data_IF_721809577964
#
_entry.id   IF_721809577964
#
_cell.length_a   1.000
_cell.length_b   1.000
_cell.length_c   1.000
_cell.angle_alpha   90.00
_cell.angle_beta   90.00
_cell.angle_gamma   90.00
#
_symmetry.space_group_name_H-M   'P 1'
#
loop_
_entity.id
_entity.type
_entity.pdbx_description
1 polymer ?
#
# COMPACT_ATOMS: atom_id res chain seq x y z
N UNK A 1 13.66 13.62 -1.24
CA UNK A 1 12.39 13.50 -1.56
C UNK A 1 12.81 13.45 -3.33
N UNK A 2 12.46 12.32 -4.06
CA UNK A 2 12.51 12.04 -5.31
C UNK A 2 11.90 12.70 -6.17
N UNK A 3 11.48 13.15 -6.76
CA UNK A 3 10.62 13.61 -7.63
C UNK A 3 9.98 12.83 -8.22
N UNK A 4 8.69 11.77 -8.31
CA UNK A 4 7.86 11.03 -9.28
C UNK A 4 7.48 11.46 -10.35
N UNK A 5 7.08 12.88 -10.53
CA UNK A 5 6.70 13.58 -11.52
C UNK A 5 7.06 12.88 -13.10
N UNK A 6 8.67 12.47 -13.14
CA UNK A 6 9.27 11.70 -14.01
C UNK A 6 8.26 10.67 -14.62
N UNK A 7 7.81 9.53 -13.62
CA UNK A 7 7.02 8.62 -13.81
C UNK A 7 5.89 9.04 -14.36
N UNK A 8 5.28 8.71 -15.93
CA UNK A 8 3.71 9.15 -16.06
C UNK A 8 3.09 8.66 -15.43
N UNK A 9 1.85 9.14 -15.12
CA UNK A 9 0.76 8.84 -14.19
C UNK A 9 0.46 7.10 -14.86
N UNK A 10 0.34 6.82 -15.48
CA UNK A 10 0.27 5.00 -15.86
C UNK A 10 1.11 4.15 -15.44
N UNK A 11 2.51 4.94 -15.57
CA UNK A 11 3.70 4.16 -15.03
C UNK A 11 3.55 3.97 -13.58
N UNK A 12 3.09 4.69 -12.54
CA UNK A 12 3.49 4.89 -11.68
C UNK A 12 2.16 3.76 -10.98
N UNK A 13 0.85 3.79 -11.78
CA UNK A 13 0.10 2.64 -11.56
C UNK A 13 0.76 1.48 -11.89
N UNK A 14 1.28 1.11 -12.61
CA UNK A 14 1.97 -0.11 -13.25
C UNK A 14 3.08 -0.58 -12.11
N UNK A 15 3.78 0.53 -11.62
CA UNK A 15 4.78 -0.15 -10.51
C UNK A 15 3.98 -0.20 -9.35
N UNK A 16 2.76 0.09 -9.16
CA UNK A 16 2.15 0.23 -7.89
C UNK A 16 1.72 -1.11 -7.55
N UNK A 17 1.01 -1.85 -9.08
CA UNK A 17 0.19 -3.21 -9.50
C UNK A 17 1.38 -4.24 -8.98
N UNK A 18 2.49 -4.18 -9.99
CA UNK A 18 3.18 -5.13 -9.29
C UNK A 18 4.10 -4.55 -7.85
N UNK A 19 3.80 -4.00 -7.58
CA UNK A 19 4.77 -3.92 -5.95
C UNK A 19 3.52 -4.25 -4.93
N UNK A 20 2.60 -3.97 -4.98
CA UNK A 20 1.18 -4.36 -4.26
C UNK A 20 0.87 -5.71 -4.91
N UNK A 21 1.16 -6.36 -5.51
CA UNK A 21 1.18 -8.12 -5.87
C UNK A 21 2.72 -9.09 -5.81
N UNK A 22 3.29 -8.38 -5.01
CA UNK A 22 4.51 -9.12 -4.62
C UNK A 22 4.43 -9.73 -3.13
N UNK A 23 4.35 -10.81 -2.97
CA UNK A 23 4.36 -11.68 -1.60
C UNK A 23 5.70 -11.33 -0.42
N UNK A 24 5.05 -10.82 0.54
CA UNK A 24 6.62 -9.93 1.46
C UNK A 24 6.29 -10.70 2.85
N UNK A 25 7.77 -11.10 3.21
CA UNK A 25 8.24 -11.91 4.37
C UNK A 25 7.33 -11.42 5.56
N UNK A 26 7.33 -9.99 5.67
CA UNK A 26 7.20 -9.08 6.62
C UNK A 26 5.62 -9.10 7.23
N UNK A 27 5.14 -9.68 5.89
CA UNK A 27 3.50 -9.81 5.83
C UNK A 27 3.19 -11.40 5.89
N UNK A 28 3.77 -12.46 6.61
CA UNK A 28 3.58 -13.34 6.61
C UNK A 28 3.78 -14.56 5.15
N UNK A 29 4.38 -13.15 3.97
CA UNK A 29 4.38 -13.94 2.40
C UNK A 29 3.25 -13.36 1.75
N UNK A 30 2.31 -12.76 2.54
CA UNK A 30 1.04 -12.40 2.06
C UNK A 30 1.20 -11.07 1.19
N UNK A 31 0.32 -10.68 0.04
CA UNK A 31 0.54 -9.39 -1.04
C UNK A 31 0.35 -8.21 -0.25
N UNK A 32 0.81 -6.73 -0.19
CA UNK A 32 0.24 -5.76 0.55
C UNK A 32 -0.95 -5.32 0.07
N UNK A 33 -1.53 -5.66 -1.38
CA UNK A 33 -2.79 -5.75 -1.64
C UNK A 33 -3.83 -6.45 -0.52
N UNK A 34 -3.55 -7.80 -0.32
CA UNK A 34 -4.42 -8.20 0.26
C UNK A 34 -4.70 -8.17 1.86
N UNK A 35 -3.12 -7.75 2.55
CA UNK A 35 -3.04 -7.09 4.01
C UNK A 35 -3.92 -5.91 3.72
N UNK A 36 -3.70 -4.56 2.83
CA UNK A 36 -5.03 -3.55 2.93
C UNK A 36 -5.90 -3.78 2.91
N UNK A 37 -6.53 -5.08 2.34
CA UNK A 37 -7.97 -4.97 2.34
C UNK A 37 -8.80 -5.67 3.52
N UNK A 38 -7.67 -6.74 4.03
CA UNK A 38 -8.32 -7.06 5.16
C UNK A 38 -8.07 -6.49 6.24
N UNK A 39 -7.26 -5.02 6.08
CA UNK A 39 -7.38 -4.24 7.30
C UNK A 39 -8.09 -2.92 7.25
N UNK A 40 -9.07 -2.84 6.09
CA UNK A 40 -10.53 -2.17 5.53
C UNK A 40 -11.64 -3.16 5.93
N UNK A 41 -11.57 -4.26 5.31
CA UNK A 41 -12.64 -5.18 6.03
C UNK A 41 -12.75 -5.67 7.15
N UNK A 42 -11.86 -5.44 8.15
CA UNK A 42 -11.54 -5.03 9.66
C UNK A 42 -12.11 -4.27 9.73
N UNK A 43 -12.98 -4.35 11.07
CA UNK A 43 -13.38 -3.06 11.82
C UNK A 43 -12.29 -2.33 12.77
N UNK A 44 -11.36 -1.80 12.30
CA UNK A 44 -9.73 -1.15 13.05
C UNK A 44 -10.22 -0.03 13.04
N UNK A 45 -10.47 1.20 13.63
CA UNK A 45 -10.39 2.23 13.96
C UNK A 45 -9.61 1.96 15.21
N UNK A 46 -8.32 2.23 15.17
CA UNK A 46 -7.68 2.67 16.40
C UNK A 46 -7.08 4.26 16.39
N UNK A 47 -7.99 5.23 17.25
CA UNK A 47 -7.57 6.07 17.24
C UNK A 47 -6.49 6.92 16.67
N UNK A 48 -6.60 7.58 15.22
CA UNK A 48 -5.71 8.10 14.74
C UNK A 48 -5.26 9.27 15.54
N UNK A 49 -4.19 9.70 15.69
CA UNK A 49 -3.29 11.10 17.04
C UNK A 49 -3.80 11.77 16.13
N UNK A 50 -4.62 12.65 16.09
CA UNK A 50 -5.39 13.36 15.43
C UNK A 50 -4.02 14.75 16.14
N UNK A 51 -3.27 15.15 15.48
CA UNK A 51 -2.40 16.46 15.49
C UNK A 51 -2.93 17.55 15.37
N UNK A 52 -3.41 18.51 16.16
CA UNK A 52 -3.49 19.86 16.11
C UNK A 52 -2.79 20.98 16.01
#
# INVERSE_FOLDING_TARGET
SEDLSFYGPGMLDQIAAELNARPRKTLKWRTPAEELDALLSGESDPPVATTG
#
